data_IF_815944402979
#
_entry.id   IF_815944402979
#
_cell.length_a   1.000
_cell.length_b   1.000
_cell.length_c   1.000
_cell.angle_alpha   90.00
_cell.angle_beta   90.00
_cell.angle_gamma   90.00
#
_symmetry.space_group_name_H-M   'P 1'
#
loop_
_entity.id
_entity.type
_entity.pdbx_description
1 polymer ?
#
# COMPACT_ATOMS: atom_id res chain seq x y z
N UNK A 1 62.51 24.81 12.42
CA UNK A 1 62.44 24.08 11.93
C UNK A 1 61.84 22.49 12.19
N UNK A 2 61.79 21.93 13.71
CA UNK A 2 60.94 20.61 13.37
C UNK A 2 59.86 20.90 14.05
N UNK A 3 59.43 22.22 13.87
CA UNK A 3 57.71 22.12 14.68
C UNK A 3 57.01 22.49 13.33
N UNK A 4 57.84 22.94 12.05
CA UNK A 4 57.26 22.95 11.02
C UNK A 4 56.80 21.64 10.00
N UNK A 5 58.23 20.90 9.92
CA UNK A 5 57.86 19.62 9.68
C UNK A 5 56.82 18.69 10.21
N UNK A 6 56.09 18.72 11.58
CA UNK A 6 55.54 18.06 12.50
C UNK A 6 54.09 18.56 12.07
N UNK A 7 53.73 19.64 11.46
CA UNK A 7 52.66 20.05 11.14
C UNK A 7 52.18 19.67 9.59
N UNK A 8 53.48 19.79 9.06
CA UNK A 8 53.48 19.08 7.87
C UNK A 8 53.26 17.56 7.15
N UNK A 9 53.68 16.85 8.10
CA UNK A 9 53.60 15.31 8.46
C UNK A 9 51.85 15.35 9.20
N UNK A 10 51.72 16.01 9.33
CA UNK A 10 50.23 15.64 10.30
C UNK A 10 49.24 16.05 9.16
N UNK A 11 48.97 16.86 8.42
CA UNK A 11 48.57 17.41 7.52
C UNK A 11 48.70 16.97 5.82
N UNK A 12 49.76 16.39 5.77
CA UNK A 12 49.58 14.67 4.83
C UNK A 12 49.16 13.83 5.29
N UNK A 13 49.19 13.30 6.73
CA UNK A 13 48.18 12.09 7.11
C UNK A 13 47.05 12.34 7.02
N UNK A 14 46.29 13.55 7.28
CA UNK A 14 45.15 14.12 6.95
C UNK A 14 44.36 13.84 5.72
N UNK A 15 45.47 14.50 4.92
CA UNK A 15 44.85 14.68 3.42
C UNK A 15 45.13 12.93 2.70
N UNK A 16 45.53 12.70 3.63
CA UNK A 16 45.76 10.52 3.10
C UNK A 16 44.52 10.05 3.72
N UNK A 17 43.90 10.26 4.47
CA UNK A 17 42.76 10.03 5.39
C UNK A 17 41.18 10.16 4.50
N UNK A 18 41.53 11.63 4.27
CA UNK A 18 40.22 12.04 3.80
C UNK A 18 40.62 11.37 1.87
N UNK A 19 41.25 11.31 1.62
CA UNK A 19 41.23 10.32 0.01
C UNK A 19 40.87 8.57 0.34
N UNK A 20 41.46 8.28 1.62
CA UNK A 20 40.79 6.98 1.78
C UNK A 20 39.64 6.75 1.92
N UNK A 21 38.70 7.78 1.90
CA UNK A 21 37.16 7.69 2.08
C UNK A 21 36.21 7.85 1.04
N UNK A 22 36.99 7.82 -0.20
CA UNK A 22 36.05 8.14 -1.71
C UNK A 22 36.58 6.51 -2.52
N UNK A 23 36.66 5.25 -1.98
CA UNK A 23 36.50 3.87 -3.05
C UNK A 23 35.25 3.52 -2.83
N UNK A 24 34.16 3.63 -3.28
CA UNK A 24 33.03 2.80 -3.51
C UNK A 24 33.32 2.88 -4.97
N UNK A 25 33.61 1.45 -5.26
CA UNK A 25 34.17 1.51 -7.03
C UNK A 25 32.75 0.75 -7.36
N UNK A 26 32.55 1.22 -8.57
CA UNK A 26 31.61 0.83 -9.56
C UNK A 26 31.28 -0.21 -9.79
N UNK A 27 29.90 -0.63 -9.40
CA UNK A 27 29.38 -1.95 -10.29
C UNK A 27 28.90 -1.56 -11.27
N UNK A 28 28.87 -2.88 -11.94
CA UNK A 28 28.44 -2.94 -13.51
C UNK A 28 27.85 -4.12 -13.88
N UNK A 29 26.83 -4.26 -14.55
CA UNK A 29 25.96 -5.26 -15.16
C UNK A 29 25.15 -4.58 -16.16
N UNK A 30 24.43 -5.77 -16.95
CA UNK A 30 23.67 -5.57 -18.00
C UNK A 30 22.35 -6.36 -17.46
N UNK A 31 21.14 -5.41 -18.25
CA UNK A 31 19.49 -5.99 -18.49
C UNK A 31 19.24 -6.66 -19.64
N UNK A 32 18.72 -7.69 -20.14
CA UNK A 32 18.45 -8.43 -20.88
C UNK A 32 17.22 -9.06 -21.24
N UNK A 33 16.56 -9.24 -21.89
CA UNK A 33 15.54 -10.16 -22.14
C UNK A 33 15.71 -10.91 -23.07
N UNK A 34 15.86 -12.44 -23.30
CA UNK A 34 16.27 -13.53 -24.47
C UNK A 34 17.36 -13.31 -24.45
N UNK A 35 18.60 -12.84 -24.03
CA UNK A 35 19.76 -12.70 -23.99
C UNK A 35 20.27 -11.28 -24.65
N UNK A 36 19.31 -10.72 -25.23
CA UNK A 36 19.37 -8.93 -26.05
C UNK A 36 19.25 -8.51 -25.12
N UNK A 37 20.19 -6.97 -24.80
CA UNK A 37 20.06 -5.77 -24.14
C UNK A 37 19.09 -4.93 -23.91
N UNK A 38 18.28 -4.71 -23.01
CA UNK A 38 17.35 -3.99 -22.96
C UNK A 38 17.85 -2.51 -23.06
N UNK A 39 17.56 -1.22 -23.81
CA UNK A 39 18.40 0.24 -23.85
C UNK A 39 16.95 0.78 -23.11
N UNK A 40 17.43 1.39 -21.68
CA UNK A 40 16.43 2.78 -21.10
C UNK A 40 15.80 1.92 -19.75
N UNK A 41 16.06 1.13 -19.29
CA UNK A 41 15.74 0.29 -17.67
C UNK A 41 16.74 1.46 -16.88
N UNK A 42 15.36 2.20 -16.35
CA UNK A 42 16.31 2.21 -15.15
C UNK A 42 16.91 1.73 -13.70
N UNK A 43 18.04 1.64 -13.21
CA UNK A 43 19.09 1.03 -12.42
C UNK A 43 19.14 1.98 -11.59
N UNK A 44 19.20 1.65 -10.00
CA UNK A 44 19.37 2.47 -8.94
C UNK A 44 19.55 1.83 -7.86
N UNK A 45 20.58 2.18 -6.81
CA UNK A 45 21.12 2.09 -5.98
C UNK A 45 20.49 2.40 -4.36
N UNK A 46 19.15 2.42 -4.30
CA UNK A 46 18.13 3.33 -3.59
C UNK A 46 18.39 5.37 -3.85
N UNK A 47 19.47 5.80 -4.27
CA UNK A 47 19.69 7.21 -4.33
C UNK A 47 20.01 7.37 -5.94
N UNK A 48 20.77 7.23 -6.41
CA UNK A 48 21.08 7.08 -7.75
C UNK A 48 20.51 6.41 -8.75
N UNK A 49 20.10 6.87 -10.05
CA UNK A 49 19.57 6.18 -11.24
C UNK A 49 20.35 6.24 -11.88
N UNK A 50 20.46 5.28 -13.09
CA UNK A 50 20.95 5.29 -14.60
C UNK A 50 20.22 4.82 -15.33
N UNK A 51 20.46 5.12 -16.59
CA UNK A 51 20.21 4.11 -17.76
C UNK A 51 20.50 3.08 -18.23
N UNK A 52 20.24 1.95 -18.60
CA UNK A 52 20.91 1.19 -19.83
C UNK A 52 21.14 1.46 -20.86
N UNK A 53 21.91 1.63 -21.46
CA UNK A 53 22.67 1.90 -22.75
C UNK A 53 21.86 1.06 -24.03
N UNK A 54 22.17 1.15 -25.29
CA UNK A 54 21.68 0.44 -26.53
C UNK A 54 21.85 -0.78 -26.32
N UNK A 55 23.32 -1.94 -25.95
CA UNK A 55 23.73 -3.16 -25.17
C UNK A 55 23.15 -3.59 -23.78
N UNK A 56 22.31 -3.26 -23.26
CA UNK A 56 21.18 -3.40 -22.20
C UNK A 56 22.74 -2.80 -20.74
N UNK A 57 23.98 -2.13 -21.31
CA UNK A 57 24.85 -2.54 -19.86
C UNK A 57 24.49 -0.91 -19.53
N UNK A 58 24.82 -1.10 -17.92
CA UNK A 58 24.80 0.04 -17.15
C UNK A 58 26.08 -0.12 -16.08
N UNK A 59 26.67 1.16 -15.46
CA UNK A 59 27.53 1.62 -14.68
C UNK A 59 27.01 2.38 -13.31
N UNK A 60 26.93 2.22 -12.30
CA UNK A 60 26.33 3.12 -10.89
C UNK A 60 27.43 2.74 -10.12
N UNK A 61 27.89 4.02 -9.42
CA UNK A 61 28.69 4.31 -8.31
C UNK A 61 27.58 4.25 -6.71
N UNK A 62 28.02 3.19 -6.49
CA UNK A 62 26.94 3.14 -5.46
C UNK A 62 27.13 3.74 -4.15
N UNK A 63 26.08 4.73 -3.42
CA UNK A 63 26.44 4.94 -2.43
C UNK A 63 26.93 4.21 -1.22
N UNK A 64 27.36 4.77 -0.34
CA UNK A 64 28.36 3.70 0.92
C UNK A 64 27.40 2.36 1.25
N UNK A 65 26.15 3.12 1.70
CA UNK A 65 25.90 2.21 2.84
C UNK A 65 24.29 1.87 1.82
N UNK A 66 24.66 1.49 0.28
CA UNK A 66 23.54 1.07 -0.41
C UNK A 66 23.61 -0.77 -0.66
N UNK A 67 22.38 -1.11 -0.40
CA UNK A 67 22.60 -2.21 0.36
C UNK A 67 21.59 -3.47 -0.91
N UNK A 68 21.21 -2.77 -1.90
CA UNK A 68 20.83 -3.09 -3.21
C UNK A 68 21.06 -2.69 -4.48
N UNK A 69 21.31 -3.00 -5.68
CA UNK A 69 20.98 -2.45 -6.56
C UNK A 69 19.62 -3.29 -7.26
N UNK A 70 19.11 -2.53 -7.80
CA UNK A 70 17.38 -2.95 -8.57
C UNK A 70 17.40 -2.18 -9.77
N UNK A 71 16.09 -2.67 -10.28
CA UNK A 71 15.67 -1.90 -11.74
C UNK A 71 14.22 -1.58 -11.18
N UNK A 72 13.84 -0.34 -11.73
CA UNK A 72 12.45 0.16 -12.41
C UNK A 72 12.08 -0.34 -13.01
N UNK A 73 10.97 -1.73 -13.08
CA UNK A 73 11.11 -2.61 -13.75
C UNK A 73 10.13 -2.15 -15.11
N UNK A 74 10.66 -1.85 -16.31
CA UNK A 74 9.94 -1.47 -17.20
C UNK A 74 8.33 -1.73 -17.50
N UNK A 75 7.50 -0.84 -18.48
CA UNK A 75 6.49 -1.99 -18.95
C UNK A 75 6.93 -3.09 -20.49
N UNK A 76 6.18 -3.69 -20.48
CA UNK A 76 5.87 -4.90 -21.39
C UNK A 76 7.06 -5.54 -21.23
N UNK A 77 7.59 -5.70 -19.71
CA UNK A 77 8.74 -7.16 -19.06
C UNK A 77 7.96 -7.05 -17.91
N UNK A 78 8.27 -8.81 -17.37
CA UNK A 78 8.31 -9.18 -15.92
C UNK A 78 9.74 -9.41 -15.58
N UNK A 79 9.77 -8.93 -14.02
CA UNK A 79 11.09 -9.86 -13.81
C UNK A 79 10.92 -11.13 -13.50
N UNK A 80 12.04 -12.23 -12.69
CA UNK A 80 11.42 -13.49 -12.20
C UNK A 80 10.98 -13.29 -10.72
N UNK A 81 9.57 -14.69 -11.17
CA UNK A 81 8.59 -14.48 -9.51
C UNK A 81 9.04 -15.81 -8.82
N UNK A 82 9.36 -15.94 -7.69
CA UNK A 82 10.00 -16.99 -6.48
C UNK A 82 8.68 -17.05 -5.75
N UNK A 83 7.54 -17.25 -5.70
CA UNK A 83 6.93 -17.40 -4.28
C UNK A 83 5.90 -15.85 -3.67
N UNK A 84 5.70 -15.34 -5.35
CA UNK A 84 4.99 -14.16 -5.32
C UNK A 84 5.57 -13.17 -5.44
N UNK A 85 7.08 -13.42 -5.00
CA UNK A 85 8.25 -12.04 -4.61
C UNK A 85 8.84 -11.69 -5.83
N UNK A 86 8.58 -10.46 -7.17
CA UNK A 86 9.18 -10.55 -8.01
C UNK A 86 10.83 -10.09 -7.44
N UNK A 87 11.85 -10.68 -8.61
CA UNK A 87 13.34 -10.43 -8.33
C UNK A 87 13.60 -9.77 -8.92
N UNK A 88 13.62 -8.33 -8.76
CA UNK A 88 13.94 -7.43 -9.71
C UNK A 88 15.32 -6.59 -8.84
N UNK A 89 15.79 -7.08 -8.06
CA UNK A 89 17.14 -6.34 -7.37
C UNK A 89 17.94 -7.49 -6.64
N UNK A 90 19.29 -6.95 -6.70
CA UNK A 90 20.43 -7.88 -6.02
C UNK A 90 20.83 -6.99 -5.08
N UNK A 91 21.35 -7.96 -4.22
CA UNK A 91 22.11 -7.52 -2.98
C UNK A 91 23.59 -7.27 -3.64
N UNK A 92 23.94 -5.84 -2.87
CA UNK A 92 25.78 -5.54 -3.16
C UNK A 92 26.01 -6.13 -2.29
N UNK A 93 27.44 -6.67 -2.93
CA UNK A 93 28.45 -7.73 -2.39
C UNK A 93 29.78 -6.74 -2.33
N UNK A 94 30.28 -6.87 -1.40
CA UNK A 94 31.53 -5.80 -0.89
C UNK A 94 32.81 -5.63 -1.84
N UNK A 95 32.83 -7.26 -2.14
CA UNK A 95 34.16 -6.80 -2.92
C UNK A 95 33.91 -7.44 -4.56
N UNK A 96 32.03 -7.17 -5.01
CA UNK A 96 31.81 -7.72 -6.48
C UNK A 96 31.56 -6.46 -6.98
N UNK A 97 32.53 -5.96 -8.19
CA UNK A 97 31.80 -4.71 -9.15
C UNK A 97 31.23 -5.15 -10.42
N UNK A 98 31.20 -6.48 -10.83
CA UNK A 98 30.83 -6.96 -11.78
C UNK A 98 29.97 -8.10 -12.10
N UNK A 99 28.85 -8.09 -12.82
CA UNK A 99 27.89 -9.29 -12.86
C UNK A 99 26.79 -8.94 -12.32
N UNK A 100 26.39 -7.82 -12.03
CA UNK A 100 24.82 -7.71 -11.27
C UNK A 100 24.24 -7.39 -13.10
N UNK A 101 23.80 -8.52 -13.27
CA UNK A 101 22.91 -9.17 -14.36
C UNK A 101 21.53 -9.06 -14.15
N UNK A 102 20.76 -8.86 -14.57
CA UNK A 102 19.16 -9.41 -14.72
C UNK A 102 18.75 -9.59 -16.35
N UNK A 103 18.02 -10.37 -15.93
CA UNK A 103 17.31 -11.46 -17.09
C UNK A 103 15.42 -10.57 -17.11
N UNK A 104 15.07 -10.02 -17.56
CA UNK A 104 13.67 -9.51 -17.82
C UNK A 104 12.81 -10.76 -18.66
N UNK A 105 11.80 -11.18 -18.35
CA UNK A 105 10.82 -12.01 -19.56
C UNK A 105 9.75 -10.55 -20.18
N UNK A 106 9.65 -10.64 -21.33
CA UNK A 106 8.54 -10.30 -21.97
C UNK A 106 7.31 -10.51 -21.57
N UNK A 107 6.61 -9.38 -21.57
CA UNK A 107 4.86 -9.93 -20.81
C UNK A 107 3.95 -10.44 -21.72
N UNK A 108 3.78 -11.76 -21.71
CA UNK A 108 2.58 -12.24 -22.59
C UNK A 108 1.22 -11.47 -22.54
N UNK A 109 1.01 -10.74 -21.05
CA UNK A 109 0.01 -9.76 -21.14
C UNK A 109 0.08 -8.38 -21.90
N UNK A 110 -0.81 -8.03 -22.35
CA UNK A 110 -0.50 -6.39 -22.93
C UNK A 110 -1.38 -5.63 -21.67
N UNK A 111 -0.18 -5.06 -20.79
CA UNK A 111 -0.21 -4.23 -19.37
C UNK A 111 -0.58 -2.66 -19.55
N UNK A 112 -1.00 -2.62 -21.01
CA UNK A 112 -2.03 -1.49 -20.86
C UNK A 112 -2.97 -1.48 -19.96
N UNK A 113 -3.65 -2.79 -20.11
CA UNK A 113 -5.11 -2.98 -19.72
C UNK A 113 -4.48 -4.28 -18.99
N UNK A 114 -4.52 -3.91 -17.31
CA UNK A 114 -4.28 -4.46 -15.83
C UNK A 114 -5.01 -4.21 -14.99
N UNK A 115 -5.21 -5.91 -13.93
CA UNK A 115 -5.53 -5.66 -13.15
C UNK A 115 -4.84 -5.70 -11.57
N UNK A 116 -4.82 -5.19 -11.07
CA UNK A 116 -4.34 -5.30 -9.26
C UNK A 116 -5.06 -5.53 -8.36
N UNK A 117 -4.46 -6.26 -7.39
CA UNK A 117 -5.32 -6.40 -6.17
C UNK A 117 -4.81 -5.41 -4.55
N UNK A 118 -5.36 -5.08 -3.98
CA UNK A 118 -4.58 -4.38 -2.65
C UNK A 118 -5.13 -4.68 -1.53
N UNK A 119 -4.06 -5.15 -0.84
CA UNK A 119 -4.64 -5.65 0.59
C UNK A 119 -3.47 -4.95 1.76
N UNK A 120 -3.86 -5.02 2.95
CA UNK A 120 -3.12 -4.49 3.89
C UNK A 120 -3.47 -5.15 5.19
N UNK A 121 -2.64 -5.14 5.81
CA UNK A 121 -2.71 -5.51 7.47
C UNK A 121 -3.38 -6.98 8.03
N UNK A 122 -2.44 -7.56 7.18
CA UNK A 122 -2.74 -9.50 7.71
C UNK A 122 -2.53 -9.33 9.01
N UNK A 123 -1.63 -8.94 9.33
CA UNK A 123 -0.97 -9.03 10.57
C UNK A 123 -0.88 -10.19 11.44
N UNK A 124 -0.38 -11.60 10.39
CA UNK A 124 -0.49 -12.54 11.64
C UNK A 124 0.34 -12.37 12.66
N UNK A 125 -0.18 -12.98 13.68
CA UNK A 125 0.69 -13.49 14.87
C UNK A 125 0.84 -14.92 15.41
N UNK A 126 0.39 -15.59 14.67
CA UNK A 126 0.75 -17.35 14.65
C UNK A 126 -0.01 -17.89 13.82
N UNK A 127 0.40 -19.30 13.44
CA UNK A 127 0.22 -20.36 12.50
C UNK A 127 -1.17 -20.23 12.26
N UNK A 128 -2.47 -20.32 13.33
CA UNK A 128 -3.39 -20.08 12.83
C UNK A 128 -4.32 -19.04 12.21
N UNK A 129 -3.60 -18.00 12.56
CA UNK A 129 -3.69 -16.56 11.82
C UNK A 129 -3.64 -16.90 10.19
N UNK A 130 -1.95 -17.24 10.23
CA UNK A 130 -2.01 -17.87 8.89
C UNK A 130 -2.49 -18.86 8.19
N UNK A 131 -2.98 -19.75 8.70
CA UNK A 131 -4.01 -20.72 7.87
C UNK A 131 -5.23 -19.96 7.81
N UNK A 132 -5.90 -18.70 8.56
CA UNK A 132 -7.13 -18.21 8.46
C UNK A 132 -6.99 -17.11 7.22
N UNK A 133 -5.69 -16.58 7.16
CA UNK A 133 -5.37 -15.77 5.86
C UNK A 133 -5.17 -16.89 4.71
N UNK A 134 -4.90 -17.77 4.48
CA UNK A 134 -4.61 -19.03 3.21
C UNK A 134 -6.39 -19.22 3.57
N UNK A 135 -6.96 -18.97 3.89
CA UNK A 135 -8.88 -19.46 3.64
C UNK A 135 -9.39 -17.78 3.13
N UNK A 136 -8.75 -16.49 3.86
CA UNK A 136 -9.50 -15.08 2.76
C UNK A 136 -8.54 -15.39 1.30
N UNK A 137 -7.60 -15.43 1.43
CA UNK A 137 -7.20 -15.96 -0.32
C UNK A 137 -7.88 -16.56 -1.05
N UNK A 138 -8.32 -17.11 -0.84
CA UNK A 138 -9.46 -18.28 -1.84
C UNK A 138 -10.20 -17.33 -2.33
N UNK A 139 -10.78 -16.19 -1.45
CA UNK A 139 -11.74 -15.59 -2.60
C UNK A 139 -11.03 -14.69 -3.58
N UNK A 140 -9.86 -14.08 -3.41
CA UNK A 140 -9.04 -13.68 -4.11
C UNK A 140 -8.81 -14.44 -5.01
N UNK A 141 -8.53 -15.93 -5.29
CA UNK A 141 -8.27 -16.59 -6.10
C UNK A 141 -9.45 -16.95 -7.44
N UNK A 142 -10.53 -17.27 -6.20
CA UNK A 142 -11.76 -16.95 -6.89
C UNK A 142 -12.76 -15.94 -7.77
N UNK A 143 -12.11 -15.14 -7.36
CA UNK A 143 -12.84 -13.55 -7.83
C UNK A 143 -11.49 -13.66 -9.62
N UNK A 144 -9.99 -13.82 -9.07
CA UNK A 144 -9.27 -13.55 -10.19
C UNK A 144 -9.26 -14.47 -11.62
N UNK A 145 -9.80 -16.04 -11.54
CA UNK A 145 -10.07 -17.08 -11.47
C UNK A 145 -10.05 -16.83 -13.36
N UNK A 146 -11.40 -15.98 -13.61
CA UNK A 146 -11.70 -15.69 -14.96
C UNK A 146 -10.61 -14.87 -15.72
N UNK A 147 -10.16 -14.16 -15.48
CA UNK A 147 -8.83 -13.30 -15.58
C UNK A 147 -7.80 -13.73 -15.85
N UNK A 148 -7.53 -14.88 -15.38
CA UNK A 148 -5.58 -15.66 -15.48
C UNK A 148 -5.85 -16.47 -16.10
N UNK A 149 -4.40 -15.58 -17.34
CA UNK A 149 -3.69 -16.22 -18.61
C UNK A 149 -4.64 -15.02 -19.48
N UNK A 150 -5.59 -14.11 -19.25
CA UNK A 150 -6.32 -13.30 -19.94
C UNK A 150 -5.71 -12.02 -19.85
N UNK A 151 -5.32 -11.80 -18.75
CA UNK A 151 -5.43 -10.28 -18.28
C UNK A 151 -3.64 -10.34 -17.32
N UNK A 152 -3.29 -8.82 -17.30
CA UNK A 152 -2.06 -8.77 -16.35
C UNK A 152 -2.48 -8.73 -15.05
N UNK A 153 -2.33 -9.60 -14.29
CA UNK A 153 -2.75 -9.41 -12.86
C UNK A 153 -1.10 -9.21 -11.87
N UNK A 154 -1.06 -8.11 -11.04
CA UNK A 154 -0.65 -8.48 -10.08
C UNK A 154 -1.25 -8.17 -8.24
N UNK A 155 -0.47 -8.27 -7.26
CA UNK A 155 -1.08 -8.29 -6.16
C UNK A 155 -0.33 -6.86 -5.12
N UNK A 156 -0.62 -6.04 -4.77
CA UNK A 156 -0.24 -5.16 -3.78
C UNK A 156 -0.43 -5.30 -2.81
N UNK A 157 0.71 -5.13 -1.70
CA UNK A 157 0.58 -5.54 -0.18
C UNK A 157 0.86 -4.33 0.29
N UNK A 158 0.07 -3.42 1.73
CA UNK A 158 0.49 -1.73 1.86
C UNK A 158 1.64 -2.29 3.65
N UNK A 159 1.72 -3.22 3.70
CA UNK A 159 2.35 -3.64 4.69
C UNK A 159 1.82 -4.01 6.40
N UNK A 160 2.28 -4.23 7.40
CA UNK A 160 1.71 -5.12 8.22
C UNK A 160 1.38 -6.62 7.95
N UNK A 161 2.32 -6.99 7.60
CA UNK A 161 2.50 -8.36 6.94
C UNK A 161 2.36 -8.97 8.24
N UNK A 162 2.82 -9.21 8.75
CA UNK A 162 3.07 -9.84 10.20
C UNK A 162 3.05 -8.53 11.69
N UNK A 163 2.44 -9.20 12.92
CA UNK A 163 2.07 -8.87 14.10
C UNK A 163 3.25 -8.98 14.65
N UNK A 164 4.20 -8.18 14.30
CA UNK A 164 5.59 -8.22 15.40
C UNK A 164 6.62 -9.43 15.60
N UNK A 165 6.19 -10.36 14.61
CA UNK A 165 6.65 -11.93 14.62
C UNK A 165 7.00 -12.31 13.24
N UNK A 166 8.10 -11.94 12.72
CA UNK A 166 8.84 -11.93 11.68
C UNK A 166 9.26 -13.39 11.62
N UNK A 167 9.13 -14.42 12.57
CA UNK A 167 9.75 -15.51 12.23
C UNK A 167 8.31 -16.42 11.78
N UNK A 168 7.27 -15.88 11.20
CA UNK A 168 6.01 -15.91 10.63
C UNK A 168 6.35 -16.02 9.09
N UNK A 169 7.17 -15.13 8.63
CA UNK A 169 7.25 -14.82 6.99
C UNK A 169 7.45 -16.01 5.93
N UNK A 170 8.40 -17.30 6.41
CA UNK A 170 8.42 -17.69 5.80
C UNK A 170 6.91 -18.94 5.54
N UNK A 171 5.81 -18.85 6.48
CA UNK A 171 4.37 -19.51 6.71
C UNK A 171 4.11 -18.73 5.78
N UNK A 172 3.91 -17.55 5.60
CA UNK A 172 2.91 -16.32 5.29
C UNK A 172 3.43 -16.43 3.79
N UNK A 173 4.67 -16.47 3.30
CA UNK A 173 5.39 -16.81 1.78
C UNK A 173 4.49 -17.73 1.35
N UNK A 174 4.23 -19.03 2.02
CA UNK A 174 4.19 -20.09 1.40
C UNK A 174 2.79 -19.78 1.66
N UNK A 175 1.80 -19.29 2.28
CA UNK A 175 0.64 -18.88 1.98
C UNK A 175 0.29 -18.43 0.66
N UNK A 176 0.69 -17.35 0.91
CA UNK A 176 0.50 -16.02 -0.33
C UNK A 176 0.67 -16.96 -1.50
N UNK A 177 1.85 -17.68 -1.85
CA UNK A 177 2.58 -18.10 -2.89
C UNK A 177 1.38 -19.38 -3.98
N UNK A 178 0.34 -19.30 -2.80
CA UNK A 178 -0.86 -19.84 -3.83
C UNK A 178 -1.83 -19.05 -4.66
N UNK A 179 -0.96 -18.09 -4.38
CA UNK A 179 -1.50 -17.16 -5.64
C UNK A 179 -0.18 -17.01 -6.83
N UNK A 180 -0.81 -17.43 -8.03
CA UNK A 180 -0.05 -17.41 -9.39
C UNK A 180 -0.11 -15.90 -10.11
N UNK A 181 0.12 -14.74 -8.83
CA UNK A 181 0.55 -13.50 -9.47
C UNK A 181 2.03 -13.13 -8.72
N UNK A 182 2.46 -12.75 -8.95
CA UNK A 182 3.34 -11.05 -8.35
C UNK A 182 3.15 -10.54 -7.34
N UNK A 183 3.22 -10.30 -6.00
CA UNK A 183 2.83 -9.61 -4.96
C UNK A 183 3.80 -8.44 -4.52
N UNK A 184 3.90 -7.26 -4.93
CA UNK A 184 4.63 -6.35 -4.60
C UNK A 184 3.98 -5.57 -2.99
N UNK A 185 5.24 -5.56 -2.45
CA UNK A 185 4.79 -5.10 -0.67
C UNK A 185 5.53 -4.22 -0.42
N UNK A 186 5.14 -2.95 0.58
CA UNK A 186 5.09 -2.27 1.19
C UNK A 186 5.56 -2.89 2.82
N UNK A 187 6.07 -2.14 3.40
CA UNK A 187 6.97 -2.69 4.85
C UNK A 187 6.00 -1.63 5.68
N UNK A 188 5.54 -2.49 7.21
CA UNK A 188 4.23 -1.28 7.99
C UNK A 188 5.70 -2.14 9.35
N UNK A 189 4.83 -1.12 10.51
CA UNK A 189 5.67 -1.02 11.01
C UNK A 189 5.49 -2.02 12.36
N UNK A 190 4.60 -2.83 12.06
CA UNK A 190 4.45 -4.39 12.72
C UNK A 190 5.62 -5.53 12.18
N UNK A 191 5.59 -4.56 10.73
CA UNK A 191 7.31 -6.02 9.78
C UNK A 191 8.77 -5.24 10.52
N UNK A 192 8.52 -4.08 11.12
CA UNK A 192 9.96 -3.80 11.73
C UNK A 192 10.22 -4.80 12.60
N UNK A 193 12.11 -4.68 12.97
CA UNK A 193 12.88 -5.19 14.01
C UNK A 193 12.35 -4.84 15.28
N UNK A 194 11.89 -4.48 16.37
CA UNK A 194 11.91 -3.79 17.44
C UNK A 194 13.23 -4.00 18.53
N UNK A 195 14.45 -3.23 19.15
CA UNK A 195 15.06 -3.43 19.44
C UNK A 195 16.45 -3.02 19.02
N UNK A 196 16.38 -3.00 17.64
CA UNK A 196 17.62 -2.81 17.13
C UNK A 196 18.04 -1.26 17.36
N UNK A 197 18.98 -0.53 16.55
CA UNK A 197 19.44 0.79 17.47
C UNK A 197 19.58 1.77 16.30
N UNK A 198 19.26 1.27 15.08
CA UNK A 198 18.77 2.19 14.29
C UNK A 198 17.59 2.20 13.43
N UNK A 199 17.16 2.99 12.37
CA UNK A 199 16.24 3.00 11.44
C UNK A 199 16.75 1.78 10.55
N UNK A 200 17.87 2.10 10.11
CA UNK A 200 18.41 1.64 9.33
C UNK A 200 18.74 -0.66 9.79
N UNK A 201 18.59 -1.04 10.86
CA UNK A 201 18.19 -1.97 11.41
C UNK A 201 16.88 -2.13 11.44
N UNK A 202 16.13 -1.81 11.50
CA UNK A 202 14.78 -1.94 12.12
C UNK A 202 13.99 -2.64 10.50
N UNK A 203 14.32 -2.21 9.37
CA UNK A 203 13.80 -2.93 8.09
C UNK A 203 14.57 -4.31 8.22
N UNK A 204 15.67 -4.64 8.15
CA UNK A 204 17.12 -5.88 7.47
C UNK A 204 16.12 -6.91 7.41
N UNK A 205 15.41 -7.05 8.72
CA UNK A 205 14.46 -8.27 8.39
C UNK A 205 13.77 -8.91 7.62
N UNK A 206 12.90 -7.69 6.82
CA UNK A 206 12.34 -7.50 6.08
C UNK A 206 12.61 -7.51 4.59
N UNK A 207 14.12 -6.75 4.54
CA UNK A 207 14.63 -6.56 3.29
C UNK A 207 14.93 -8.34 3.15
N UNK A 208 15.66 -9.02 3.95
CA UNK A 208 16.14 -10.31 3.65
C UNK A 208 14.81 -11.47 2.82
N UNK A 209 13.70 -10.85 3.11
CA UNK A 209 12.80 -11.68 2.60
C UNK A 209 12.32 -10.84 0.79
N UNK A 210 11.97 -9.85 1.16
CA UNK A 210 10.81 -9.17 0.47
C UNK A 210 12.34 -8.16 -0.69
N UNK A 211 13.62 -7.72 -0.52
CA UNK A 211 14.15 -7.06 -1.00
C UNK A 211 14.24 -5.45 -0.88
N UNK A 212 14.44 -4.34 -1.47
CA UNK A 212 14.82 -3.08 -0.83
C UNK A 212 13.23 -2.77 -0.61
N UNK A 213 12.79 -1.86 0.36
CA UNK A 213 12.11 -1.06 1.04
C UNK A 213 11.31 -0.37 -0.15
N UNK A 214 12.17 0.20 -0.66
CA UNK A 214 11.17 1.38 -1.74
C UNK A 214 12.10 0.76 -2.81
N UNK A 215 10.53 1.10 -3.74
CA UNK A 215 11.45 0.55 -4.95
C UNK A 215 10.46 1.56 -6.46
N UNK A 216 10.29 1.57 -7.71
CA UNK A 216 9.31 1.56 -8.98
C UNK A 216 9.32 0.46 -9.66
N UNK A 217 8.33 0.80 -10.09
CA UNK A 217 7.86 -0.50 -11.59
C UNK A 217 7.04 0.07 -12.59
N UNK A 218 7.23 -0.50 -13.48
CA UNK A 218 5.73 0.19 -14.79
C UNK A 218 5.14 -0.77 -15.17
N UNK A 219 3.63 -0.16 -15.56
CA UNK A 219 2.69 -1.24 -16.24
C UNK A 219 1.85 -0.35 -17.52
N UNK A 220 1.82 -0.47 -18.26
CA UNK A 220 1.50 0.13 -19.40
C UNK A 220 1.71 1.61 -19.02
N UNK A 221 0.64 2.57 -19.25
CA UNK A 221 0.74 4.07 -18.74
C UNK A 221 1.24 4.44 -17.34
N UNK A 222 0.73 3.38 -16.50
CA UNK A 222 0.87 3.58 -15.05
C UNK A 222 2.26 3.18 -14.45
N UNK A 223 2.88 4.10 -13.42
CA UNK A 223 4.15 3.78 -12.39
C UNK A 223 3.62 3.88 -10.72
N UNK A 224 3.98 2.61 -10.56
CA UNK A 224 3.93 2.34 -9.22
C UNK A 224 5.15 2.46 -8.70
N UNK A 225 4.59 3.26 -7.27
CA UNK A 225 5.95 3.67 -6.02
C UNK A 225 5.59 3.28 -5.50
N UNK A 226 6.55 1.57 -4.34
CA UNK A 226 6.46 1.66 -3.07
C UNK A 226 7.23 2.45 -1.98
N UNK A 227 6.73 2.91 -1.01
CA UNK A 227 7.67 3.73 -0.01
C UNK A 227 7.56 2.89 1.63
N UNK A 228 9.15 3.34 2.04
CA UNK A 228 8.79 3.01 3.65
C UNK A 228 8.69 4.44 4.23
N UNK A 229 7.58 4.95 4.72
CA UNK A 229 7.17 5.71 5.46
C UNK A 229 6.85 5.00 7.22
N UNK A 230 7.12 4.46 7.69
CA UNK A 230 7.36 3.64 8.91
C UNK A 230 8.97 3.91 9.55
N UNK A 231 9.35 5.12 10.36
CA UNK A 231 10.16 5.88 10.39
C UNK A 231 10.38 4.91 12.17
N UNK A 232 11.26 3.96 12.17
CA UNK A 232 11.54 3.77 13.47
C UNK A 232 12.01 4.92 14.60
N UNK A 233 11.67 5.11 15.84
CA UNK A 233 12.53 6.11 16.67
C UNK A 233 13.07 5.41 17.58
N UNK A 234 12.68 4.34 18.49
CA UNK A 234 13.46 3.57 19.66
C UNK A 234 12.79 2.32 20.28
N UNK A 235 13.46 1.81 20.52
CA UNK A 235 13.24 0.04 21.23
C UNK A 235 12.15 -0.12 21.54
N UNK A 236 11.23 0.81 22.11
CA UNK A 236 10.12 0.37 23.04
C UNK A 236 8.50 0.41 21.97
N UNK A 237 8.76 0.51 21.00
CA UNK A 237 7.68 0.27 19.81
C UNK A 237 7.35 1.87 19.46
N UNK A 238 8.16 2.28 19.55
CA UNK A 238 8.23 3.97 18.81
C UNK A 238 7.98 4.41 17.55
N UNK A 239 7.45 4.76 16.49
CA UNK A 239 7.84 4.86 15.21
C UNK A 239 7.20 6.23 15.38
N UNK A 240 7.44 6.72 14.10
CA UNK A 240 6.59 7.99 13.33
C UNK A 240 5.97 7.76 11.61
N UNK A 241 5.08 8.10 11.19
CA UNK A 241 5.14 8.11 9.45
C UNK A 241 5.97 9.06 9.16
N UNK A 242 6.99 9.00 8.69
CA UNK A 242 8.02 9.75 7.67
C UNK A 242 8.81 9.38 7.16
N UNK A 243 8.51 10.32 6.05
CA UNK A 243 9.49 9.57 4.50
C UNK A 243 11.00 9.95 4.66
N UNK A 244 12.27 9.75 4.28
CA UNK A 244 13.55 9.93 5.00
C UNK A 244 13.78 10.62 3.88
N UNK A 245 14.59 11.42 3.97
CA UNK A 245 15.39 12.58 2.91
C UNK A 245 16.42 11.64 1.71
N UNK A 246 16.60 10.77 2.02
CA UNK A 246 17.23 9.51 1.14
C UNK A 246 16.04 9.09 0.20
N UNK A 247 15.21 8.64 0.21
CA UNK A 247 14.16 8.10 -0.29
C UNK A 247 13.23 9.46 -1.12
N UNK A 248 13.59 10.31 -0.53
CA UNK A 248 12.94 11.83 -1.70
C UNK A 248 13.82 11.96 -2.25
N UNK A 249 15.42 11.88 -2.11
CA UNK A 249 16.22 11.83 -3.14
C UNK A 249 16.28 11.03 -3.87
N UNK A 250 15.63 9.86 -4.12
CA UNK A 250 15.46 8.81 -4.96
C UNK A 250 13.98 8.98 -5.39
N UNK A 251 13.06 9.14 -5.09
CA UNK A 251 12.12 9.52 -5.46
C UNK A 251 11.95 10.91 -6.79
N UNK A 252 12.24 11.86 -6.05
CA UNK A 252 12.72 12.82 -7.23
C UNK A 252 13.32 12.67 -8.19
N UNK A 253 14.72 11.43 -8.41
CA UNK A 253 15.53 11.26 -9.78
C UNK A 253 14.44 10.00 -10.34
N UNK A 254 14.11 9.02 -9.51
CA UNK A 254 12.88 8.06 -10.24
C UNK A 254 11.97 8.94 -10.95
N UNK A 255 11.08 9.80 -10.63
CA UNK A 255 9.92 10.61 -11.27
C UNK A 255 10.70 11.38 -12.70
N UNK A 256 12.04 12.03 -12.44
CA UNK A 256 12.62 12.59 -13.63
C UNK A 256 12.29 11.54 -14.88
N UNK A 257 11.77 10.28 -15.14
CA UNK A 257 12.01 9.07 -16.04
C UNK A 257 11.02 9.14 -16.17
N UNK A 258 9.82 9.72 -15.44
CA UNK A 258 8.40 9.59 -15.79
C UNK A 258 7.41 10.53 -16.20
N UNK A 259 6.97 9.90 -17.54
CA UNK A 259 6.01 11.19 -18.26
C UNK A 259 4.66 11.38 -17.37
N UNK A 260 4.69 12.43 -17.63
CA UNK A 260 3.47 13.49 -16.78
C UNK A 260 1.96 12.90 -17.55
N UNK A 261 1.99 12.28 -18.42
CA UNK A 261 0.76 11.46 -19.08
C UNK A 261 0.37 10.43 -18.37
N UNK A 262 1.59 9.55 -17.56
CA UNK A 262 1.05 8.70 -16.68
C UNK A 262 0.24 8.68 -15.45
N UNK A 263 -0.61 7.73 -15.24
CA UNK A 263 -0.51 7.66 -13.45
C UNK A 263 0.67 6.81 -12.62
N UNK A 264 0.44 7.92 -11.81
CA UNK A 264 1.08 7.35 -10.58
C UNK A 264 0.62 7.03 -9.19
N UNK A 265 1.35 5.77 -9.12
CA UNK A 265 0.74 4.96 -7.73
C UNK A 265 1.66 5.13 -6.45
N UNK A 266 1.04 5.47 -5.66
CA UNK A 266 2.46 5.80 -4.92
C UNK A 266 1.28 5.09 -3.39
N UNK A 267 2.27 3.67 -2.74
CA UNK A 267 2.13 2.58 -1.92
C UNK A 267 3.01 2.74 -0.91
N UNK A 268 2.28 3.25 0.28
CA UNK A 268 3.05 3.17 1.71
C UNK A 268 1.77 2.95 2.75
N UNK A 269 2.79 2.27 3.85
CA UNK A 269 1.97 1.61 5.14
C UNK A 269 1.05 2.73 5.84
N UNK A 270 1.28 3.80 6.31
CA UNK A 270 0.66 4.98 7.13
C UNK A 270 0.14 6.02 5.89
N UNK A 271 -0.71 6.23 6.20
CA UNK A 271 -1.53 7.22 5.26
C UNK A 271 -1.17 8.51 5.35
N UNK A 272 -1.11 9.03 4.39
CA UNK A 272 -0.31 10.46 3.86
C UNK A 272 -1.40 11.82 4.76
N UNK A 273 -2.65 11.35 4.73
CA UNK A 273 -3.44 11.99 5.68
C UNK A 273 -4.82 11.37 5.20
N UNK A 274 -5.49 11.44 6.64
CA UNK A 274 -6.96 10.84 6.55
C UNK A 274 -7.97 12.46 6.72
N UNK A 275 -7.85 13.34 6.14
CA UNK A 275 -8.05 14.23 6.11
C UNK A 275 -7.69 15.32 5.01
N UNK A 276 -8.88 16.14 4.81
CA UNK A 276 -8.57 17.03 3.51
C UNK A 276 -7.77 18.03 3.60
N UNK A 277 -6.85 18.67 4.95
CA UNK A 277 -5.88 19.12 5.47
C UNK A 277 -4.85 18.75 5.23
N UNK A 278 -3.47 19.99 5.21
CA UNK A 278 -2.49 19.46 5.43
C UNK A 278 -1.86 19.45 6.77
N UNK A 279 -1.55 18.38 7.84
CA UNK A 279 -1.41 18.91 9.28
C UNK A 279 0.31 19.34 8.84
N UNK A 280 0.64 20.36 9.79
CA UNK A 280 1.85 20.72 10.30
C UNK A 280 2.11 20.37 11.63
N UNK A 281 3.60 20.02 11.67
CA UNK A 281 3.91 20.21 13.00
C UNK A 281 3.61 19.10 14.18
N UNK A 282 2.67 18.45 14.03
CA UNK A 282 2.25 17.34 14.78
C UNK A 282 3.17 16.20 14.74
N UNK A 283 3.79 15.26 15.01
CA UNK A 283 4.41 13.22 15.08
C UNK A 283 2.91 13.12 15.55
N UNK A 284 2.96 12.05 14.72
CA UNK A 284 1.70 11.44 14.70
C UNK A 284 2.35 10.15 14.78
N UNK A 285 1.59 8.68 14.56
CA UNK A 285 1.58 7.61 14.95
C UNK A 285 0.55 7.16 13.29
N UNK A 286 -0.61 7.51 13.09
CA UNK A 286 -1.44 7.66 12.32
C UNK A 286 -1.35 8.17 11.07
N UNK A 287 -0.94 9.23 11.06
CA UNK A 287 -0.66 9.62 9.73
C UNK A 287 1.17 10.15 9.16
N UNK A 288 1.24 9.85 8.44
CA UNK A 288 2.35 10.44 7.43
C UNK A 288 2.84 12.23 7.88
N UNK A 289 3.59 12.91 8.43
CA UNK A 289 3.84 13.96 8.64
C UNK A 289 4.55 15.45 7.74
N UNK A 290 5.13 14.00 6.99
CA UNK A 290 6.08 15.33 5.89
C UNK A 290 6.01 15.09 4.69
N UNK A 291 4.34 14.67 4.38
CA UNK A 291 3.63 14.40 3.23
C UNK A 291 3.83 15.33 2.13
N UNK A 292 3.55 17.15 2.48
CA UNK A 292 3.90 18.20 1.46
C UNK A 292 4.63 18.17 0.60
N UNK A 293 6.21 17.76 0.86
CA UNK A 293 6.68 17.22 -0.07
C UNK A 293 6.83 16.21 -0.92
N UNK A 294 5.67 15.20 -0.63
CA UNK A 294 5.56 14.03 -1.14
C UNK A 294 4.20 14.45 -2.37
N UNK A 295 3.21 15.34 -1.77
CA UNK A 295 2.37 16.02 -2.72
C UNK A 295 2.87 17.26 -3.63
N UNK A 296 3.90 17.79 -3.54
CA UNK A 296 4.74 18.52 -4.00
C UNK A 296 5.33 18.20 -5.82
N UNK A 297 5.88 16.78 -5.00
CA UNK A 297 6.39 16.08 -6.25
C UNK A 297 5.66 15.44 -7.17
N UNK A 298 4.22 14.53 -6.44
CA UNK A 298 3.22 14.15 -7.19
C UNK A 298 2.35 15.22 -8.30
N UNK A 299 2.38 16.79 -8.21
CA UNK A 299 1.87 18.35 -9.09
C UNK A 299 2.04 17.82 -10.36
N UNK A 300 1.13 17.63 -11.17
CA UNK A 300 1.09 17.79 -12.42
C UNK A 300 0.79 16.05 -12.64
N UNK A 301 0.72 14.94 -12.54
CA UNK A 301 0.26 13.84 -12.16
C UNK A 301 -0.74 13.55 -11.90
N UNK A 302 -1.58 12.66 -12.38
CA UNK A 302 -2.64 12.04 -12.10
C UNK A 302 -2.50 10.70 -10.94
N UNK A 303 -2.56 11.20 -9.79
CA UNK A 303 -1.61 10.37 -8.74
C UNK A 303 -2.86 9.63 -7.88
N UNK A 304 -2.56 8.48 -7.21
CA UNK A 304 -3.10 7.65 -5.91
C UNK A 304 -2.53 7.17 -4.79
N UNK A 305 -2.43 7.73 -3.83
CA UNK A 305 -2.24 6.82 -2.85
C UNK A 305 -2.86 5.75 -2.28
N UNK A 306 -1.86 5.04 -2.05
CA UNK A 306 -2.61 3.80 -1.58
C UNK A 306 -2.27 3.05 -0.50
N UNK A 307 -2.82 3.42 0.87
CA UNK A 307 -2.43 3.04 2.30
C UNK A 307 -3.12 1.89 3.11
N UNK A 308 -2.27 1.56 4.38
CA UNK A 308 -3.11 0.70 5.54
C UNK A 308 -3.12 1.42 6.60
N UNK A 309 -2.54 0.12 7.30
CA UNK A 309 -2.41 0.79 8.89
C UNK A 309 -3.71 1.43 9.88
N UNK A 310 -5.06 1.87 9.34
CA UNK A 310 -5.38 2.23 10.44
C UNK A 310 -6.77 1.24 10.74
N UNK A 311 -6.70 0.08 9.90
CA UNK A 311 -7.93 -0.81 10.14
C UNK A 311 -9.28 -0.44 9.77
N UNK A 312 -9.42 0.55 9.10
CA UNK A 312 -10.45 1.07 8.05
C UNK A 312 -10.34 1.74 6.86
N UNK A 313 -11.57 1.75 6.53
CA UNK A 313 -11.84 2.15 4.78
C UNK A 313 -11.76 3.87 4.49
N UNK A 314 -11.40 4.37 4.09
CA UNK A 314 -11.25 6.04 3.87
C UNK A 314 -10.84 6.15 2.70
N UNK A 315 -11.28 7.24 1.99
CA UNK A 315 -11.36 7.54 0.56
C UNK A 315 -11.07 9.17 0.84
N UNK A 316 -9.97 9.82 0.33
CA UNK A 316 -9.64 11.25 0.51
C UNK A 316 -9.48 11.48 -0.87
N UNK A 317 -9.87 12.08 -1.30
CA UNK A 317 -10.03 13.56 -2.82
C UNK A 317 -9.59 14.69 -2.36
N UNK A 318 -8.18 14.81 -2.46
CA UNK A 318 -7.44 16.07 -2.15
C UNK A 318 -7.53 17.50 -3.15
N UNK A 319 -7.55 16.96 -4.70
CA UNK A 319 -7.97 17.73 -5.55
C UNK A 319 -7.95 17.01 -6.68
N UNK A 320 -8.93 17.31 -8.01
CA UNK A 320 -9.06 16.15 -8.82
C UNK A 320 -7.98 15.75 -9.52
N UNK A 321 -6.14 15.69 -9.24
CA UNK A 321 -5.26 15.07 -9.59
C UNK A 321 -4.70 13.94 -8.57
N UNK A 322 -5.09 13.87 -6.94
CA UNK A 322 -4.46 13.61 -6.18
C UNK A 322 -5.61 13.28 -5.25
N UNK A 323 -5.22 11.85 -5.03
CA UNK A 323 -6.50 11.21 -4.36
C UNK A 323 -6.00 10.18 -3.05
N UNK A 324 -5.66 9.72 -2.43
CA UNK A 324 -6.11 8.55 -1.26
C UNK A 324 -6.79 7.40 -1.14
N UNK A 325 -6.41 6.05 -1.22
CA UNK A 325 -7.51 5.03 -1.00
C UNK A 325 -6.77 4.68 0.67
N UNK A 326 -7.21 4.96 1.46
CA UNK A 326 -6.58 3.91 2.97
C UNK A 326 -7.37 2.66 2.97
N UNK A 327 -6.92 1.78 3.00
CA UNK A 327 -7.67 0.09 2.95
C UNK A 327 -8.24 -0.11 4.31
N UNK A 328 -9.13 -1.14 4.48
CA UNK A 328 -9.10 -1.69 5.74
C UNK A 328 -8.49 -2.71 5.92
N UNK A 329 -8.33 -3.35 6.66
CA UNK A 329 -7.02 -4.50 7.06
C UNK A 329 -8.14 -6.01 7.10
N UNK A 330 -7.19 -6.94 6.35
CA UNK A 330 -7.27 -8.03 6.00
C UNK A 330 -7.66 -8.82 7.03
N UNK A 331 -7.27 -8.70 7.82
CA UNK A 331 -7.45 -9.05 9.50
C UNK A 331 -8.75 -9.11 10.02
N UNK A 332 -9.13 -8.06 9.60
CA UNK A 332 -10.59 -7.26 10.43
C UNK A 332 -10.25 -7.03 12.13
N UNK A 333 -11.02 -7.93 12.87
CA UNK A 333 -10.86 -7.37 14.21
C UNK A 333 -9.83 -8.59 14.86
N UNK A 334 -8.04 -8.59 13.82
CA UNK A 334 -7.18 -9.61 14.28
C UNK A 334 -7.68 -10.83 13.98
N UNK A 335 -8.35 -11.61 13.16
CA UNK A 335 -8.21 -12.94 12.68
C UNK A 335 -9.67 -13.69 13.67
N UNK A 336 -10.33 -12.80 14.69
CA UNK A 336 -11.63 -13.13 15.77
C UNK A 336 -13.12 -12.64 14.82
N UNK A 337 -13.24 -11.54 14.35
CA UNK A 337 -14.88 -11.25 13.41
C UNK A 337 -14.01 -10.49 12.32
N UNK A 338 -15.07 -11.02 11.40
CA UNK A 338 -15.45 -10.65 9.88
C UNK A 338 -14.98 -9.14 9.17
N UNK A 339 -15.06 -8.09 10.40
CA UNK A 339 -15.33 -6.79 10.27
C UNK A 339 -13.95 -6.15 10.93
N UNK A 340 -13.81 -4.87 10.41
CA UNK A 340 -13.02 -3.78 10.85
C UNK A 340 -13.49 -2.84 11.89
N UNK A 341 -12.99 -1.85 12.74
CA UNK A 341 -12.99 -1.36 13.70
C UNK A 341 -14.25 -0.32 13.53
N UNK A 342 -14.65 -0.07 11.83
CA UNK A 342 -14.98 1.11 11.13
C UNK A 342 -16.41 0.46 11.02
N UNK A 343 -16.81 -0.68 11.13
CA UNK A 343 -17.76 -1.23 10.39
C UNK A 343 -17.85 -2.01 8.94
N UNK A 344 -16.29 -1.86 8.31
CA UNK A 344 -15.93 -2.40 6.93
C UNK A 344 -15.75 -4.01 7.06
N UNK A 345 -16.58 -4.94 6.36
CA UNK A 345 -15.86 -6.25 6.58
C UNK A 345 -14.58 -6.32 5.79
N UNK A 346 -14.41 -7.21 6.58
CA UNK A 346 -12.62 -7.33 5.66
C UNK A 346 -12.77 -8.28 4.30
N UNK A 347 -11.23 -7.18 3.60
CA UNK A 347 -11.71 -7.49 2.24
C UNK A 347 -10.39 -7.02 1.73
N UNK A 348 -10.54 -6.32 0.98
CA UNK A 348 -8.92 -5.72 -0.52
C UNK A 348 -10.06 -5.00 -1.37
N UNK A 349 -9.35 -4.28 -2.26
CA UNK A 349 -9.16 -3.44 -3.07
C UNK A 349 -9.06 -4.06 -4.48
N UNK A 350 -10.25 -3.58 -5.54
CA UNK A 350 -9.53 -4.13 -6.66
C UNK A 350 -9.79 -2.79 -7.95
N UNK A 351 -8.60 -2.96 -8.51
CA UNK A 351 -8.49 -1.46 -9.55
C UNK A 351 -8.09 -2.33 -10.87
N UNK A 352 -9.11 -1.59 -11.71
CA UNK A 352 -8.45 -1.65 -13.60
C UNK A 352 -7.95 -0.80 -13.66
N UNK A 353 -7.00 -0.84 -14.40
CA UNK A 353 -6.50 -0.03 -15.25
C UNK A 353 -6.34 -0.01 -16.86
N UNK A 354 -6.92 0.88 -17.70
CA UNK A 354 -7.03 0.59 -19.17
C UNK A 354 -6.33 2.42 -19.83
N UNK A 355 -5.09 1.86 -19.67
CA UNK A 355 -3.98 3.32 -20.51
C UNK A 355 -4.04 3.79 -19.26
N UNK A 356 -4.53 5.43 -19.21
CA UNK A 356 -4.63 6.14 -17.78
C UNK A 356 -5.71 6.36 -17.05
N UNK A 357 -6.87 5.54 -17.97
CA UNK A 357 -7.64 5.47 -16.73
C UNK A 357 -7.67 4.65 -16.24
N UNK A 358 -8.62 4.75 -14.53
CA UNK A 358 -8.72 4.04 -13.04
C UNK A 358 -9.82 3.87 -12.88
N UNK A 359 -10.38 2.65 -12.63
CA UNK A 359 -11.66 2.08 -11.96
C UNK A 359 -10.85 1.62 -10.79
N UNK A 360 -12.01 1.25 -9.44
CA UNK A 360 -12.13 0.55 -8.43
C UNK A 360 -12.96 0.27 -7.56
N UNK A 361 -12.96 -0.78 -7.24
CA UNK A 361 -13.98 -1.19 -5.98
C UNK A 361 -13.38 -2.06 -4.61
N UNK A 362 -14.32 -2.15 -3.55
CA UNK A 362 -13.49 -3.03 -2.59
C UNK A 362 -14.74 -3.88 -2.74
N UNK A 363 -13.88 -5.11 -2.29
CA UNK A 363 -14.33 -6.98 -2.34
C UNK A 363 -14.65 -6.80 -1.25
N UNK A 364 -15.73 -7.05 -0.10
CA UNK A 364 -16.14 -8.15 1.13
C UNK A 364 -15.82 -9.52 0.85
N UNK A 365 -14.69 -10.15 1.37
CA UNK A 365 -14.28 -11.22 1.48
C UNK A 365 -15.59 -11.80 1.46
N UNK A 366 -16.14 -12.74 1.24
CA UNK A 366 -16.60 -13.90 1.13
C UNK A 366 -18.52 -13.56 1.14
N UNK A 367 -18.20 -12.31 0.68
CA UNK A 367 -19.74 -11.52 -0.05
C UNK A 367 -19.59 -11.38 -1.53
N UNK A 368 -20.94 -11.36 -2.49
CA UNK A 368 -20.68 -11.47 -3.88
C UNK A 368 -20.19 -9.52 -3.67
N UNK A 369 -19.70 -9.31 -5.13
CA UNK A 369 -19.26 -7.84 -5.67
C UNK A 369 -20.01 -6.53 -5.52
N UNK A 370 -21.24 -6.94 -5.45
CA UNK A 370 -22.28 -6.21 -5.13
C UNK A 370 -22.63 -5.29 -3.47
N UNK A 371 -21.83 -6.21 -2.65
CA UNK A 371 -21.96 -5.69 -0.97
C UNK A 371 -21.06 -5.21 -0.93
N UNK A 372 -21.51 -3.22 -1.23
CA UNK A 372 -21.00 -2.16 -1.00
C UNK A 372 -21.19 -1.30 0.15
N UNK A 373 -22.17 -1.69 1.15
CA UNK A 373 -23.00 -0.89 1.82
C UNK A 373 -23.33 -2.02 2.90
N UNK A 374 -23.86 -1.72 4.22
CA UNK A 374 -24.71 -2.03 4.97
C UNK A 374 -25.88 -1.16 5.42
N UNK A 375 -26.92 -1.61 5.57
CA UNK A 375 -28.35 -1.08 5.93
C UNK A 375 -28.81 -1.46 7.45
N UNK A 376 -28.66 -0.54 7.77
CA UNK A 376 -29.31 -1.09 9.31
C UNK A 376 -30.60 -0.17 9.57
N UNK A 377 -31.81 -1.27 10.01
CA UNK A 377 -33.02 -0.56 10.95
C UNK A 377 -33.06 0.59 11.51
N UNK A 378 -34.30 1.00 12.23
CA UNK A 378 -34.31 2.25 13.18
C UNK A 378 -34.05 1.23 14.58
N UNK A 379 -33.46 1.93 15.20
CA UNK A 379 -32.77 1.63 16.15
C UNK A 379 -31.97 0.76 16.46
N UNK A 380 -31.15 1.29 15.55
CA UNK A 380 -29.64 0.46 15.70
C UNK A 380 -28.13 1.57 15.87
N UNK A 381 -28.90 2.68 15.78
CA UNK A 381 -27.88 4.16 16.33
C UNK A 381 -28.36 4.42 17.79
N UNK A 382 -27.37 4.54 18.48
CA UNK A 382 -27.76 5.24 19.46
C UNK A 382 -27.82 7.16 19.50
N UNK A 383 -26.93 7.38 18.39
CA UNK A 383 -27.31 9.00 18.33
C UNK A 383 -28.71 9.20 17.11
N UNK A 384 -29.06 8.49 16.36
CA UNK A 384 -30.12 8.61 15.20
C UNK A 384 -31.19 7.18 15.82
N UNK A 385 -31.71 6.84 17.11
CA UNK A 385 -32.45 5.73 17.45
C UNK A 385 -33.48 5.88 16.42
N UNK A 386 -34.12 6.57 16.08
CA UNK A 386 -35.48 6.89 14.97
C UNK A 386 -35.36 6.68 13.43
N UNK A 387 -33.76 6.45 12.73
CA UNK A 387 -33.76 6.34 11.64
C UNK A 387 -32.81 5.90 11.29
N UNK A 388 -33.16 4.65 9.89
CA UNK A 388 -32.10 4.04 9.27
C UNK A 388 -30.84 4.04 9.31
N UNK A 389 -30.01 3.56 9.19
CA UNK A 389 -28.60 3.60 8.63
C UNK A 389 -27.90 2.98 7.73
N UNK A 390 -26.81 3.68 6.67
CA UNK A 390 -26.23 3.16 5.85
C UNK A 390 -24.62 3.46 6.15
N UNK A 391 -23.96 2.51 6.46
CA UNK A 391 -22.27 2.34 6.57
C UNK A 391 -21.99 1.48 5.34
N UNK A 392 -21.09 2.90 4.21
CA UNK A 392 -20.59 3.17 2.59
C UNK A 392 -19.36 3.24 2.34
N UNK A 393 -18.57 1.88 2.78
CA UNK A 393 -17.34 1.57 3.47
C UNK A 393 -16.05 2.19 2.21
N UNK A 394 -16.73 2.20 1.18
CA UNK A 394 -15.87 3.09 -0.13
C UNK A 394 -16.45 4.27 -0.93
N UNK A 395 -17.24 4.70 -0.06
CA UNK A 395 -17.30 6.10 -0.04
C UNK A 395 -16.57 7.00 -0.57
N UNK A 396 -16.84 8.31 -1.38
CA UNK A 396 -16.33 9.13 -1.91
C UNK A 396 -17.39 10.73 -1.86
N UNK A 397 -16.61 11.61 -2.17
CA UNK A 397 -17.73 13.36 -2.71
C UNK A 397 -18.09 12.55 -3.72
N UNK A 398 -18.01 11.72 -4.79
CA UNK A 398 -18.73 11.37 -5.79
C UNK A 398 -20.06 10.57 -5.82
N UNK A 399 -20.08 9.67 -4.76
CA UNK A 399 -21.19 8.60 -4.30
C UNK A 399 -22.39 9.30 -3.90
N UNK A 400 -23.43 8.72 -4.32
CA UNK A 400 -24.84 8.91 -3.91
C UNK A 400 -25.51 8.09 -3.12
N UNK A 401 -25.93 8.37 -1.75
CA UNK A 401 -26.66 7.53 -0.66
C UNK A 401 -28.37 7.97 -0.82
N UNK A 402 -29.34 7.69 -1.55
CA UNK A 402 -30.30 7.65 -1.73
C UNK A 402 -31.42 6.83 -0.80
N UNK A 403 -32.33 7.21 -0.14
CA UNK A 403 -33.43 6.21 0.16
C UNK A 403 -35.11 6.22 -0.43
N UNK A 404 -35.69 5.03 0.12
CA UNK A 404 -36.81 4.81 -0.79
C UNK A 404 -37.87 4.56 0.48
N UNK A 405 -39.39 5.11 0.56
CA UNK A 405 -40.66 4.26 0.79
C UNK A 405 -41.68 3.33 0.12
N UNK A 406 -41.94 2.77 0.18
CA UNK A 406 -43.16 1.80 -0.54
C UNK A 406 -42.64 1.94 -2.03
N UNK A 407 -41.50 1.68 -2.96
CA UNK A 407 -40.81 2.57 -3.81
C UNK A 407 -41.08 3.99 -4.16
N UNK A 408 -41.22 4.45 -3.30
CA UNK A 408 -41.12 6.06 -3.89
C UNK A 408 -39.68 6.46 -3.09
N UNK A 409 -39.10 7.38 -4.31
CA UNK A 409 -37.94 8.16 -3.65
C UNK A 409 -37.80 9.35 -2.43
N UNK A 410 -37.40 9.03 -1.59
CA UNK A 410 -37.70 10.34 -0.14
C UNK A 410 -36.43 11.03 -0.69
N UNK A 411 -35.36 10.79 -0.88
CA UNK A 411 -34.45 11.61 -1.42
C UNK A 411 -33.03 11.25 -0.74
N UNK A 412 -31.69 12.12 -0.86
CA UNK A 412 -30.69 11.45 -0.12
C UNK A 412 -30.50 11.50 1.69
N UNK A 413 -29.98 10.72 1.81
CA UNK A 413 -29.40 10.31 3.12
C UNK A 413 -28.39 11.86 3.37
N UNK A 414 -28.51 11.58 4.80
CA UNK A 414 -27.60 12.54 5.74
C UNK A 414 -26.12 11.77 5.80
N UNK A 415 -25.26 12.20 5.78
CA UNK A 415 -23.99 11.74 5.85
C UNK A 415 -23.69 12.41 7.49
N UNK A 416 -23.13 11.64 8.29
CA UNK A 416 -22.54 11.57 9.42
C UNK A 416 -21.66 11.34 10.23
N UNK A 417 -20.82 11.75 10.83
CA UNK A 417 -20.00 11.29 11.65
C UNK A 417 -20.41 10.22 12.74
N UNK A 418 -20.04 9.24 12.98
CA UNK A 418 -20.29 7.86 14.48
C UNK A 418 -19.57 6.73 14.35
N UNK A 419 -20.17 5.92 15.45
CA UNK A 419 -19.76 4.73 14.96
C UNK A 419 -20.79 3.69 14.16
N UNK A 420 -19.74 2.63 13.88
CA UNK A 420 -20.97 1.65 13.21
C UNK A 420 -21.48 1.00 14.07
N UNK A 421 -23.53 0.76 13.82
CA UNK A 421 -23.81 -0.35 14.71
C UNK A 421 -22.81 -1.72 15.41
N UNK A 422 -22.36 -2.11 14.35
CA UNK A 422 -22.04 -3.44 14.20
C UNK A 422 -20.93 -3.81 14.87
N UNK A 423 -20.33 -3.21 14.29
CA UNK A 423 -18.21 -2.59 14.68
C UNK A 423 -18.30 -2.07 16.51
N UNK A 424 -19.71 -1.74 17.03
CA UNK A 424 -19.88 -1.50 18.27
C UNK A 424 -20.44 -2.40 18.97
N UNK A 425 -21.35 -3.09 18.45
CA UNK A 425 -21.61 -4.64 19.38
C UNK A 425 -20.20 -5.53 19.17
N UNK A 426 -19.65 -5.36 18.01
CA UNK A 426 -18.50 -6.88 18.12
C UNK A 426 -17.54 -6.12 19.18
N UNK A 427 -16.89 -4.90 18.92
CA UNK A 427 -15.66 -4.55 19.86
C UNK A 427 -16.38 -4.83 21.44
N UNK A 428 -17.60 -4.31 21.92
CA UNK A 428 -18.26 -4.88 23.29
C UNK A 428 -18.05 -5.84 23.31
N UNK A 429 -18.09 -7.28 22.51
CA UNK A 429 -17.92 -8.53 23.01
C UNK A 429 -16.24 -8.88 23.16
N UNK A 430 -16.35 -9.31 24.35
CA UNK A 430 -14.58 -9.52 24.25
C UNK A 430 -13.95 -10.82 23.81
N UNK A 431 -15.03 -11.86 23.18
CA UNK A 431 -15.32 -13.19 22.65
C UNK A 431 -14.49 -12.79 21.31
N UNK A 432 -14.93 -11.82 20.94
CA UNK A 432 -14.72 -11.14 19.56
C UNK A 432 -14.00 -10.70 18.95
N UNK A 433 -13.17 -9.79 19.86
CA UNK A 433 -11.67 -9.10 19.36
C UNK A 433 -10.82 -9.69 20.21
N UNK A 434 -9.37 -10.01 19.39
CA UNK A 434 -8.29 -10.74 20.17
C UNK A 434 -7.48 -9.74 21.13
N UNK A 435 -8.01 -8.33 21.29
CA UNK A 435 -7.04 -7.46 21.73
C UNK A 435 -7.82 -6.34 22.90
N UNK A 436 -7.79 -6.39 24.38
CA UNK A 436 -8.68 -5.60 25.03
C UNK A 436 -8.76 -4.04 24.32
N UNK A 437 -7.43 -3.70 23.81
CA UNK A 437 -8.07 -2.17 23.63
C UNK A 437 -8.60 -2.00 22.11
N UNK A 438 -9.12 -2.80 21.25
CA UNK A 438 -10.05 -2.71 19.99
C UNK A 438 -10.94 -2.32 20.60
N UNK A 439 -11.74 -0.88 20.03
CA UNK A 439 -12.58 -0.10 19.88
C UNK A 439 -13.27 -0.10 18.70
N UNK A 440 -14.10 0.56 18.26
CA UNK A 440 -14.79 1.19 17.17
C UNK A 440 -14.35 2.42 17.44
N UNK A 441 -14.37 2.63 15.77
CA UNK A 441 -13.51 4.11 15.94
C UNK A 441 -14.66 4.92 15.01
N UNK A 442 -14.80 6.06 15.04
CA UNK A 442 -15.61 6.95 14.16
C UNK A 442 -15.25 6.87 13.02
N UNK A 443 -15.95 6.94 11.78
CA UNK A 443 -16.06 7.11 10.69
C UNK A 443 -16.72 7.64 10.05
N UNK A 444 -16.32 8.31 9.01
CA UNK A 444 -17.10 9.48 8.32
C UNK A 444 -18.11 9.26 6.87
N UNK A 445 -18.49 7.55 6.98
CA UNK A 445 -18.89 7.13 5.90
C UNK A 445 -20.37 6.46 5.87
N UNK A 446 -21.11 6.75 7.40
CA UNK A 446 -21.95 6.73 7.49
C UNK A 446 -22.90 8.03 7.39
N UNK A 447 -24.68 7.10 6.68
CA UNK A 447 -25.71 8.24 6.32
C UNK A 447 -27.06 7.78 7.64
N UNK A 448 -27.82 9.08 7.12
CA UNK A 448 -29.00 8.30 8.13
C UNK A 448 -30.16 9.03 7.43
N UNK A 449 -31.41 8.46 7.68
CA UNK A 449 -32.58 9.21 7.19
C UNK A 449 -33.37 8.56 8.01
N UNK A 450 -34.70 9.49 8.61
CA UNK A 450 -36.24 9.17 9.34
C UNK A 450 -36.85 9.02 8.41
N UNK A 451 -37.62 7.31 8.25
CA UNK A 451 -38.63 7.19 8.13
C UNK A 451 -40.06 7.75 8.64
N UNK A 452 -40.93 8.14 7.46
CA UNK A 452 -41.97 8.28 7.80
C UNK A 452 -42.96 7.59 8.18
N UNK A 453 -43.26 6.42 7.83
CA UNK A 453 -44.04 5.14 8.17
C UNK A 453 -43.19 4.48 9.04
N UNK A 454 -43.15 3.93 10.20
CA UNK A 454 -42.03 2.83 10.85
C UNK A 454 -42.41 1.06 9.99
N UNK A 455 -43.33 1.25 9.60
CA UNK A 455 -44.25 -0.44 8.65
C UNK A 455 -43.69 -0.30 6.98
N UNK A 456 -43.36 0.80 6.64
CA UNK A 456 -43.12 0.67 5.35
C UNK A 456 -41.94 0.19 5.00
N UNK A 457 -41.93 -0.89 3.53
CA UNK A 457 -40.69 -0.86 3.48
C UNK A 457 -40.06 -0.16 2.77
N UNK A 458 -38.78 0.04 3.57
CA UNK A 458 -37.52 0.36 3.58
C UNK A 458 -36.93 0.02 2.32
N UNK A 459 -36.37 0.95 1.75
CA UNK A 459 -34.87 0.38 0.65
C UNK A 459 -34.11 2.20 0.25
N UNK A 460 -32.72 1.11 0.77
CA UNK A 460 -31.32 2.25 0.11
C UNK A 460 -30.76 1.81 -0.92
N UNK A 461 -30.37 2.76 -1.55
CA UNK A 461 -29.69 2.56 -2.74
C UNK A 461 -28.58 3.68 -3.01
N UNK A 462 -27.48 3.10 -3.15
CA UNK A 462 -25.77 3.59 -3.24
C UNK A 462 -25.84 3.80 -4.80
N UNK A 463 -25.29 4.68 -5.43
CA UNK A 463 -24.75 5.10 -6.69
C UNK A 463 -23.09 5.26 -6.36
N UNK A 464 -22.33 4.29 -6.90
CA UNK A 464 -20.77 4.72 -7.09
C UNK A 464 -20.41 5.73 -7.84
N UNK A 465 -19.00 6.15 -7.79
CA UNK A 465 -18.37 7.45 -9.12
C UNK A 465 -18.44 6.84 -10.26
N UNK A 466 -18.68 5.65 -10.76
CA UNK A 466 -18.62 4.82 -12.20
C UNK A 466 -19.93 4.68 -12.68
N UNK A 467 -21.26 5.01 -11.65
CA UNK A 467 -22.60 4.52 -12.14
C UNK A 467 -23.07 3.46 -11.58
N UNK A 468 -21.99 2.75 -10.94
CA UNK A 468 -22.81 1.19 -10.56
C UNK A 468 -23.74 1.84 -9.41
N UNK A 469 -24.57 0.42 -9.57
CA UNK A 469 -25.93 0.77 -8.32
C UNK A 469 -26.17 -0.44 -7.80
N UNK A 470 -26.38 -0.15 -6.00
CA UNK A 470 -26.25 -0.97 -5.08
C UNK A 470 -27.25 -0.73 -4.31
N UNK A 471 -28.56 -1.71 -3.99
CA UNK A 471 -29.67 -2.00 -3.32
C UNK A 471 -29.57 -2.76 -2.23
N UNK A 472 -30.30 -2.28 -0.73
CA UNK A 472 -30.81 -3.23 -0.22
C UNK A 472 -31.97 -2.96 0.90
N UNK A 473 -32.72 -3.53 0.64
CA UNK A 473 -34.22 -3.44 1.67
C UNK A 473 -34.20 -4.02 3.03
N UNK A 474 -34.35 -3.20 3.97
CA UNK A 474 -34.37 -3.20 5.23
C UNK A 474 -35.92 -3.81 5.82
N UNK A 475 -35.05 -4.99 6.01
CA UNK A 475 -36.85 -6.09 7.00
C UNK A 475 -37.24 -5.36 7.98
N UNK A 476 -37.98 -4.90 8.09
CA UNK A 476 -39.11 -4.47 9.43
C UNK A 476 -38.85 -5.50 10.39
N UNK A 477 -38.13 -5.27 11.81
CA UNK A 477 -38.39 -6.93 12.90
C UNK A 477 -40.18 -6.92 13.09
#
# INVERSE_FOLDING_TARGET
>A
MKIYLLQLVILMSLSLNLQAQNLSGTIRGKVTCHGKGLQGVVVTDGIDCVLTNKSGEYVLAPQRDARFVYLSVPSGYLPKTEKTIPLFHQQIEMDKQDGYNFELMKNPQNDMNHLFLVQADAQVTSEDDVKAYGRFLQDIKEYVQPYSGKRDIFGIDCGDIVGDTPSLYPSYINTVSTLDFPVYRAIGNHDMTYGGRTFEYSYRTFESYFGPIYYSFNKGKAHYIVLDNCFYVNRDYQYIGYIDERTFAWLEKDLSYVSRDKLVFVVMHIPSSLQKKLRYNTLDQDETVNTAALYKLLEGYNAHIISGHTHFNTNVCFNDSLMEHNTAAVCGTWWRADINVDGTPRGYGIYEVNGNQLKWIYKSAGYPLEHQFHAYPAGSSDEYPSDIIANVWNWDDLWKVEWYENGQRMGEMQKYKGYDPMAKAICSDKEKVKYDWISPVLTEHLFHATPHDPNARLEIKVTDRFGNVYTQTIENK
#
